data_IF_886696128810
#
_entry.id   IF_886696128810
#
_cell.length_a   1.000
_cell.length_b   1.000
_cell.length_c   1.000
_cell.angle_alpha   90.00
_cell.angle_beta   90.00
_cell.angle_gamma   90.00
#
_symmetry.space_group_name_H-M   'P 1'
#
loop_
_entity.id
_entity.type
_entity.pdbx_description
1 polymer ?
#
# COMPACT_ATOMS: atom_id res chain seq x y z
N UNK A 1 9.74 -15.35 5.64
CA UNK A 1 9.07 -15.64 4.68
C UNK A 1 8.85 -15.37 3.51
N UNK A 2 8.31 -13.94 3.33
CA UNK A 2 8.53 -12.82 2.32
C UNK A 2 10.13 -12.78 1.30
N UNK A 3 11.35 -12.72 1.94
CA UNK A 3 12.33 -12.65 0.89
C UNK A 3 12.50 -13.78 0.63
N UNK A 4 11.98 -15.21 1.20
CA UNK A 4 12.22 -16.66 0.65
C UNK A 4 11.45 -16.68 -0.45
N UNK A 5 10.77 -16.02 -0.73
CA UNK A 5 9.53 -15.84 -2.02
C UNK A 5 9.74 -15.39 -2.94
N UNK A 6 10.36 -14.16 -2.80
CA UNK A 6 11.04 -13.29 -3.88
C UNK A 6 12.16 -14.01 -4.22
N UNK A 7 13.46 -14.47 -3.79
CA UNK A 7 14.02 -15.38 -4.06
C UNK A 7 13.89 -16.20 -5.14
N UNK A 8 12.84 -17.17 -4.20
CA UNK A 8 12.43 -18.26 -5.57
C UNK A 8 11.97 -17.74 -6.93
N UNK A 9 10.77 -16.65 -7.05
CA UNK A 9 10.15 -15.98 -8.23
C UNK A 9 11.62 -15.45 -8.80
N UNK A 10 12.36 -15.33 -8.35
CA UNK A 10 13.83 -14.90 -8.96
C UNK A 10 14.55 -15.63 -9.72
N UNK A 11 14.97 -16.80 -8.82
CA UNK A 11 15.45 -18.10 -9.19
C UNK A 11 15.02 -18.92 -10.25
N UNK A 12 13.52 -19.13 -10.21
CA UNK A 12 12.40 -19.96 -11.09
C UNK A 12 12.60 -19.25 -12.11
N UNK A 13 12.48 -18.37 -12.12
CA UNK A 13 11.41 -16.89 -13.27
C UNK A 13 10.32 -17.73 -13.51
N UNK A 14 9.51 -17.91 -12.97
CA UNK A 14 7.77 -18.34 -13.65
C UNK A 14 7.39 -16.66 -13.98
N UNK A 15 6.60 -17.52 -15.10
CA UNK A 15 5.43 -15.89 -15.36
C UNK A 15 4.80 -15.39 -14.06
N UNK A 16 4.76 -13.94 -14.04
CA UNK A 16 4.37 -13.17 -13.26
C UNK A 16 3.19 -12.43 -13.19
N UNK A 17 1.99 -12.88 -12.44
CA UNK A 17 0.82 -11.87 -12.35
C UNK A 17 0.80 -10.78 -11.56
N UNK A 18 -0.03 -9.16 -13.02
CA UNK A 18 0.35 -8.17 -12.20
C UNK A 18 -0.98 -7.78 -12.01
N UNK A 19 -1.55 -7.66 -10.80
CA UNK A 19 -3.09 -7.18 -10.65
C UNK A 19 -2.45 -5.27 -10.14
N UNK A 20 -3.63 -5.10 -11.56
CA UNK A 20 -3.72 -3.36 -11.26
C UNK A 20 -4.46 -3.15 -10.66
N UNK A 21 -4.83 -1.90 -9.32
CA UNK A 21 -6.16 -1.81 -9.05
C UNK A 21 -6.02 -0.37 -8.39
N UNK A 22 -7.11 0.42 -8.78
CA UNK A 22 -6.82 1.62 -7.97
C UNK A 22 -7.53 1.38 -6.23
N UNK A 23 -8.10 0.54 -5.90
CA UNK A 23 -8.73 0.27 -4.58
C UNK A 23 -8.24 -1.20 -3.97
N UNK A 24 -8.07 -1.58 -3.16
CA UNK A 24 -7.38 -2.24 -2.28
C UNK A 24 -8.23 -2.82 -1.08
N UNK A 25 -9.37 -3.33 -0.49
CA UNK A 25 -10.08 -3.12 1.04
C UNK A 25 -9.12 -4.41 1.76
N UNK A 26 -8.39 -4.40 2.04
CA UNK A 26 -7.80 -5.17 2.87
C UNK A 26 -8.22 -5.39 4.14
N UNK A 27 -8.59 -4.12 4.90
CA UNK A 27 -9.02 -5.14 6.14
C UNK A 27 -7.43 -4.94 7.28
N UNK A 28 -7.88 -4.93 8.42
CA UNK A 28 -7.00 -5.10 9.05
C UNK A 28 -6.32 -6.49 8.95
N UNK A 29 -5.27 -6.50 9.30
CA UNK A 29 -4.27 -7.32 9.32
C UNK A 29 -3.16 -8.37 10.05
N UNK A 30 -3.86 -8.00 11.67
CA UNK A 30 -3.27 -8.48 12.74
C UNK A 30 -3.84 -9.98 12.49
N UNK A 31 -4.89 -10.18 12.24
CA UNK A 31 -5.50 -11.06 12.78
C UNK A 31 -5.49 -12.27 11.43
N UNK A 32 -5.57 -11.49 10.46
CA UNK A 32 -5.93 -12.23 8.96
C UNK A 32 -4.01 -13.30 8.65
N UNK A 33 -3.18 -12.37 9.39
CA UNK A 33 -1.95 -12.49 9.78
C UNK A 33 -1.28 -13.98 10.27
N UNK A 34 -1.81 -13.59 11.43
CA UNK A 34 -1.66 -14.80 12.81
C UNK A 34 -2.91 -15.59 11.93
N UNK A 35 -3.59 -16.08 11.48
CA UNK A 35 -4.55 -17.18 10.96
C UNK A 35 -3.85 -17.81 9.75
N UNK A 36 -2.98 -17.11 8.74
CA UNK A 36 -2.54 -17.28 7.61
C UNK A 36 -1.00 -18.24 7.84
N UNK A 37 -0.83 -17.94 9.08
CA UNK A 37 0.78 -18.07 9.51
C UNK A 37 0.45 -19.19 10.53
N UNK A 38 -1.13 -19.71 10.86
CA UNK A 38 -1.33 -20.56 12.13
C UNK A 38 -0.57 -20.56 13.40
N UNK A 39 -0.81 -19.24 13.73
CA UNK A 39 0.15 -18.79 15.25
C UNK A 39 -1.03 -18.08 15.54
N UNK A 40 -2.24 -18.30 15.42
CA UNK A 40 -3.36 -17.45 16.55
C UNK A 40 -3.26 -18.13 18.15
N UNK A 41 -3.22 -19.46 18.40
CA UNK A 41 -3.42 -19.68 20.16
C UNK A 41 -2.11 -19.47 20.36
N UNK A 42 -0.87 -19.44 19.94
CA UNK A 42 0.25 -19.28 20.73
C UNK A 42 0.32 -17.68 20.62
N UNK A 43 -0.14 -16.69 20.02
CA UNK A 43 -0.41 -15.14 20.04
C UNK A 43 -1.18 -15.08 21.54
N UNK A 44 -2.49 -15.62 21.55
CA UNK A 44 -3.33 -15.71 22.53
C UNK A 44 -2.67 -16.18 23.54
N UNK A 45 -2.09 -17.15 23.74
CA UNK A 45 -1.57 -17.57 25.04
C UNK A 45 0.04 -16.38 25.64
N UNK A 46 0.25 -16.14 24.50
CA UNK A 46 1.81 -15.27 24.54
C UNK A 46 1.08 -13.56 25.59
N UNK A 47 0.10 -13.17 24.45
CA UNK A 47 -0.67 -11.81 25.20
C UNK A 47 -1.31 -11.99 26.49
N UNK A 48 -2.07 -13.41 26.47
CA UNK A 48 -2.80 -13.67 28.07
C UNK A 48 -1.61 -13.98 29.21
N UNK A 49 -0.57 -14.37 28.95
CA UNK A 49 0.49 -14.28 30.00
C UNK A 49 1.00 -12.87 30.04
N UNK A 50 1.07 -11.87 29.11
CA UNK A 50 1.14 -10.38 29.54
C UNK A 50 -0.05 -9.84 30.26
N UNK A 51 -0.97 -10.47 30.23
CA UNK A 51 -2.20 -10.00 31.26
C UNK A 51 -2.84 -9.00 30.26
N UNK A 52 -2.87 -9.68 29.03
CA UNK A 52 -3.44 -8.24 28.00
C UNK A 52 -4.27 -8.92 27.26
N UNK A 53 -5.45 -8.68 26.61
CA UNK A 53 -6.59 -9.23 25.73
C UNK A 53 -6.27 -9.69 24.38
N UNK A 54 -6.42 -10.59 23.61
CA UNK A 54 -6.07 -9.82 22.20
C UNK A 54 -6.75 -9.18 21.56
N UNK A 55 -8.37 -9.74 21.74
CA UNK A 55 -9.45 -9.37 21.27
C UNK A 55 -9.71 -7.65 21.04
N UNK A 56 -8.94 -7.16 22.38
CA UNK A 56 -9.09 -5.62 22.85
C UNK A 56 -7.86 -5.57 22.01
N UNK A 57 -6.37 -5.69 21.82
CA UNK A 57 -5.46 -5.10 20.95
C UNK A 57 -6.15 -5.17 19.37
N UNK A 58 -6.54 -6.49 18.91
CA UNK A 58 -6.96 -6.25 17.41
C UNK A 58 -7.71 -5.52 17.27
N UNK A 59 -8.80 -4.72 18.05
CA UNK A 59 -9.79 -3.91 17.66
C UNK A 59 -9.31 -1.80 17.97
N UNK A 60 -7.83 -2.17 18.10
CA UNK A 60 -7.12 -1.11 18.11
C UNK A 60 -6.54 -1.06 16.82
N UNK A 61 -6.64 -1.98 15.44
CA UNK A 61 -5.76 -1.99 14.49
C UNK A 61 -6.82 -0.86 13.46
N UNK A 62 -6.76 0.18 13.19
CA UNK A 62 -7.28 0.83 11.82
C UNK A 62 -7.22 -0.02 10.81
N UNK A 63 -8.16 0.46 10.11
CA UNK A 63 -8.54 -0.37 8.98
C UNK A 63 -7.55 0.73 7.85
N UNK A 64 -7.12 -0.07 6.85
CA UNK A 64 -6.60 0.12 5.68
C UNK A 64 -7.26 1.38 4.45
N UNK A 65 -7.16 2.69 4.92
CA UNK A 65 -7.93 3.22 3.97
C UNK A 65 -7.43 2.94 2.17
N UNK A 66 -7.35 2.32 1.99
CA UNK A 66 -7.30 1.97 0.34
C UNK A 66 -7.83 1.66 -0.36
N UNK A 67 -9.10 1.54 0.04
CA UNK A 67 -10.51 1.01 -1.39
C UNK A 67 -11.98 1.29 -0.18
N UNK A 68 -13.10 1.22 -1.05
CA UNK A 68 -14.31 1.92 -0.94
C UNK A 68 -15.33 0.50 -0.54
N UNK A 69 -15.05 -0.02 -1.37
CA UNK A 69 -16.34 -0.87 -1.65
C UNK A 69 -16.07 -2.40 -2.51
N UNK A 70 -16.72 -3.25 -3.42
CA UNK A 70 -16.61 -4.55 -3.77
C UNK A 70 -15.54 -4.62 -4.71
N UNK A 71 -14.97 -3.33 -5.58
CA UNK A 71 -14.14 -3.30 -6.34
C UNK A 71 -12.75 -3.61 -5.67
N UNK A 72 -12.31 -3.29 -4.42
CA UNK A 72 -11.47 -3.03 -3.43
C UNK A 72 -11.26 -4.20 -2.76
N UNK A 73 -12.18 -4.96 -2.17
CA UNK A 73 -12.40 -5.94 -1.50
C UNK A 73 -12.36 -7.55 -2.41
N UNK A 74 -12.98 -7.48 -3.69
CA UNK A 74 -12.45 -8.48 -4.65
C UNK A 74 -10.68 -8.39 -4.91
N UNK A 75 -10.21 -7.52 -5.01
CA UNK A 75 -8.52 -7.26 -5.05
C UNK A 75 -8.19 -8.12 -4.01
N UNK A 76 -8.46 -7.54 -2.87
CA UNK A 76 -7.80 -7.76 -1.48
C UNK A 76 -8.43 -9.56 -1.79
N UNK A 77 -9.03 -9.93 -1.33
CA UNK A 77 -9.58 -11.62 -1.42
C UNK A 77 -8.60 -12.11 -2.79
N UNK A 78 -8.63 -11.82 -3.69
CA UNK A 78 -7.59 -12.07 -5.00
C UNK A 78 -5.72 -12.30 -4.37
N UNK A 79 -5.90 -11.09 -3.79
CA UNK A 79 -4.22 -11.52 -3.33
C UNK A 79 -3.67 -12.26 -2.39
N UNK A 80 -5.05 -12.31 -1.58
CA UNK A 80 -5.01 -13.57 -0.35
C UNK A 80 -4.95 -15.36 -1.16
N UNK A 81 -6.10 -15.51 -1.78
CA UNK A 81 -6.18 -16.84 -2.55
C UNK A 81 -4.98 -16.87 -3.76
N UNK A 82 -4.37 -16.04 -4.51
CA UNK A 82 -3.35 -15.74 -5.27
C UNK A 82 -2.06 -16.26 -4.58
N UNK A 83 -1.67 -15.33 -3.04
CA UNK A 83 -0.56 -16.21 -2.11
C UNK A 83 -0.76 -17.88 -1.42
N UNK A 84 -2.57 -17.78 -1.52
CA UNK A 84 -2.62 -19.27 -0.95
C UNK A 84 -2.50 -20.35 -1.79
N UNK A 85 -2.43 -20.00 -3.08
CA UNK A 85 -2.54 -20.83 -4.43
C UNK A 85 -0.94 -21.13 -4.52
N UNK A 86 -0.44 -20.26 -3.92
CA UNK A 86 1.13 -20.24 -4.43
C UNK A 86 1.80 -19.34 -5.60
N UNK A 87 0.64 -18.62 -6.43
CA UNK A 87 0.74 -17.89 -7.32
C UNK A 87 2.27 -17.00 -7.40
N UNK A 88 3.07 -16.52 -8.19
CA UNK A 88 3.45 -15.76 -8.01
C UNK A 88 2.79 -14.13 -9.11
N UNK A 89 2.94 -13.59 -7.52
CA UNK A 89 1.36 -12.65 -7.99
C UNK A 89 2.06 -10.80 -7.37
N UNK A 90 1.77 -10.30 -8.28
CA UNK A 90 1.67 -8.99 -7.31
C UNK A 90 0.54 -7.91 -7.17
N UNK A 91 0.28 -7.23 -6.29
CA UNK A 91 -0.47 -6.07 -6.68
C UNK A 91 -0.03 -4.73 -6.45
N UNK A 92 -0.60 -3.77 -7.70
CA UNK A 92 -0.60 -2.83 -7.30
C UNK A 92 -1.53 -1.51 -7.23
N UNK A 93 -1.21 -0.97 -6.88
CA UNK A 93 -1.92 0.29 -6.54
C UNK A 93 -1.47 1.72 -5.87
N UNK A 94 -2.30 2.02 -5.41
CA UNK A 94 -1.76 4.05 -4.47
C UNK A 94 -1.86 3.69 -3.20
N UNK A 95 -1.24 4.58 -2.74
CA UNK A 95 -1.18 4.69 -1.14
C UNK A 95 -1.63 5.97 -0.77
N UNK A 96 -2.97 5.78 -0.67
CA UNK A 96 -3.81 6.89 -0.34
C UNK A 96 -3.61 7.63 1.19
N UNK A 97 -3.14 8.73 1.58
CA UNK A 97 -3.28 9.32 2.82
C UNK A 97 -4.16 9.65 3.98
N UNK A 98 -5.39 9.67 2.99
CA UNK A 98 -6.39 9.91 3.71
C UNK A 98 -8.05 9.39 3.55
N UNK A 99 -7.59 7.84 2.47
CA UNK A 99 -8.55 6.94 2.66
C UNK A 99 -10.07 7.28 1.55
N UNK A 100 -11.17 6.97 2.09
CA UNK A 100 -12.66 7.73 1.11
C UNK A 100 -12.86 9.02 2.66
N UNK A 101 -13.06 8.57 3.63
CA UNK A 101 -13.46 9.33 4.75
C UNK A 101 -14.49 8.46 5.97
N UNK A 102 -14.25 9.18 7.12
CA UNK A 102 -14.76 8.23 8.15
C UNK A 102 -15.84 8.85 8.59
N UNK A 103 -17.34 7.49 8.18
CA UNK A 103 -18.51 8.64 8.43
C UNK A 103 -19.11 8.83 9.86
N UNK A 104 -19.76 9.81 10.03
CA UNK A 104 -20.46 9.88 11.45
C UNK A 104 -21.68 10.56 11.25
N UNK A 105 -22.71 10.00 11.76
CA UNK A 105 -24.32 10.46 12.17
C UNK A 105 -24.34 11.62 13.10
N UNK A 106 -24.12 12.93 12.62
CA UNK A 106 -24.79 13.92 13.46
C UNK A 106 -26.54 14.62 13.25
N UNK A 107 -27.46 14.28 14.32
CA UNK A 107 -29.12 15.13 13.65
C UNK A 107 -29.45 14.60 12.57
N UNK A 108 -29.09 12.63 12.58
CA UNK A 108 -29.48 12.33 11.33
C UNK A 108 -29.50 12.28 9.99
N UNK A 109 -28.33 13.21 10.25
CA UNK A 109 -27.20 13.59 8.59
C UNK A 109 -25.65 12.89 8.72
N UNK A 110 -25.26 12.47 7.50
CA UNK A 110 -24.24 11.89 7.39
C UNK A 110 -23.00 12.97 7.41
N UNK A 111 -22.09 13.14 8.28
CA UNK A 111 -20.87 13.78 7.99
C UNK A 111 -19.68 12.68 7.77
N UNK A 112 -18.95 13.56 6.75
CA UNK A 112 -17.13 13.28 6.31
C UNK A 112 -16.57 13.69 6.95
N UNK A 113 -15.47 13.20 7.83
CA UNK A 113 -13.97 13.61 8.05
C UNK A 113 -13.13 12.80 7.31
N UNK A 114 -11.95 13.38 7.09
CA UNK A 114 -10.64 12.99 6.81
C UNK A 114 -10.77 10.99 7.70
N UNK A 115 -10.17 10.12 7.14
CA UNK A 115 -9.44 9.17 7.54
C UNK A 115 -8.43 9.14 7.42
N UNK A 116 -7.66 9.16 8.67
CA UNK A 116 -6.10 9.30 9.25
C UNK A 116 -5.29 8.32 9.29
N UNK A 117 -5.57 6.79 8.96
CA UNK A 117 -5.79 5.30 8.95
C UNK A 117 -3.95 5.56 9.60
N UNK A 118 -3.32 6.57 8.56
CA UNK A 118 -1.48 6.68 8.59
C UNK A 118 -0.97 7.48 9.63
N UNK A 119 -1.84 8.22 10.71
CA UNK A 119 -1.66 8.80 12.08
C UNK A 119 -0.36 8.64 12.52
N UNK A 120 -0.04 7.08 12.90
CA UNK A 120 0.53 6.40 14.16
C UNK A 120 1.39 5.32 13.25
N UNK A 121 1.69 5.85 12.13
CA UNK A 121 2.48 5.15 10.53
C UNK A 121 1.59 3.49 10.67
N UNK A 122 1.65 2.95 9.40
CA UNK A 122 1.46 1.42 9.37
C UNK A 122 2.73 0.25 9.60
N UNK A 123 2.37 -0.43 10.45
CA UNK A 123 3.34 -1.48 10.85
C UNK A 123 3.30 -2.75 9.66
N UNK A 124 2.86 -2.58 8.52
CA UNK A 124 2.58 -3.78 7.52
C UNK A 124 3.19 -3.25 6.88
N UNK A 125 3.25 -2.20 6.73
CA UNK A 125 4.42 -1.80 5.24
C UNK A 125 6.08 -1.20 4.95
N UNK A 126 6.36 -1.99 3.80
CA UNK A 126 7.98 -1.77 4.23
C UNK A 126 7.84 -0.30 2.80
N UNK A 127 8.57 0.97 3.14
CA UNK A 127 9.14 1.58 2.27
C UNK A 127 10.49 0.97 1.93
N UNK A 128 10.62 1.94 0.17
CA UNK A 128 11.57 0.98 -0.73
C UNK A 128 11.87 2.42 -1.40
N UNK A 129 12.62 3.50 -0.75
CA UNK A 129 13.11 4.47 -1.42
C UNK A 129 14.22 4.06 -3.00
N UNK A 130 15.06 2.88 -2.34
CA UNK A 130 15.73 2.59 -3.47
C UNK A 130 15.31 1.88 -5.09
N UNK A 131 14.13 1.96 -5.01
CA UNK A 131 13.17 2.21 -6.29
C UNK A 131 12.15 2.63 -6.77
N UNK A 132 12.24 4.19 -6.31
CA UNK A 132 11.98 5.52 -6.49
C UNK A 132 11.73 5.51 -8.07
N UNK A 133 10.53 5.86 -8.79
CA UNK A 133 10.31 5.72 -10.21
C UNK A 133 10.21 7.43 -10.76
N UNK A 134 10.66 8.15 -11.52
CA UNK A 134 10.26 9.27 -12.41
C UNK A 134 8.68 9.40 -12.78
N UNK A 135 7.59 9.65 -13.23
CA UNK A 135 6.51 9.83 -12.78
C UNK A 135 6.36 11.24 -14.17
N UNK A 136 5.87 10.78 -15.28
CA UNK A 136 5.86 12.84 -16.03
C UNK A 136 4.36 13.27 -16.27
N UNK A 137 4.14 14.32 -16.19
CA UNK A 137 3.11 15.46 -16.47
C UNK A 137 3.08 16.05 -17.55
N UNK A 138 2.23 16.64 -18.33
CA UNK A 138 2.05 17.74 -19.15
C UNK A 138 3.28 17.77 -19.94
N UNK A 139 3.79 18.66 -20.41
CA UNK A 139 4.77 18.86 -21.20
C UNK A 139 4.41 18.66 -23.13
N UNK A 140 5.17 18.28 -23.99
CA UNK A 140 4.89 18.15 -25.48
C UNK A 140 5.39 17.12 -25.99
N UNK A 141 5.20 16.74 -26.86
CA UNK A 141 5.88 15.61 -27.98
C UNK A 141 6.57 16.19 -29.08
N UNK A 142 7.57 16.32 -28.81
CA UNK A 142 8.88 16.37 -30.14
C UNK A 142 8.94 15.46 -31.29
N UNK A 143 8.84 15.32 -32.38
CA UNK A 143 9.51 14.34 -33.52
C UNK A 143 11.04 14.92 -34.00
N UNK A 144 11.69 13.95 -33.94
CA UNK A 144 13.06 14.05 -34.33
C UNK A 144 13.53 13.15 -35.09
N UNK A 145 14.41 13.56 -36.02
CA UNK A 145 15.06 12.55 -36.98
C UNK A 145 15.12 10.79 -36.36
N UNK A 146 15.37 10.67 -34.99
CA UNK A 146 15.81 9.62 -34.77
C UNK A 146 14.36 8.67 -33.95
N UNK A 147 12.89 9.45 -33.87
CA UNK A 147 11.64 9.33 -33.50
C UNK A 147 11.14 10.37 -32.21
N UNK A 148 10.38 10.00 -31.77
CA UNK A 148 9.28 10.59 -30.95
C UNK A 148 9.57 10.97 -29.39
N UNK A 149 9.37 11.97 -28.96
CA UNK A 149 10.25 12.30 -27.78
C UNK A 149 9.29 13.56 -26.93
N UNK A 150 8.78 12.82 -25.72
CA UNK A 150 8.02 13.34 -24.57
C UNK A 150 9.05 14.44 -24.03
N UNK A 151 8.68 15.72 -23.68
CA UNK A 151 9.58 16.63 -23.64
C UNK A 151 9.01 17.68 -22.42
N UNK A 152 9.76 18.43 -21.81
CA UNK A 152 9.44 19.74 -20.60
C UNK A 152 8.18 18.96 -20.05
N UNK A 153 8.21 17.96 -19.48
CA UNK A 153 7.52 17.66 -18.59
C UNK A 153 7.63 18.02 -17.24
N UNK A 154 6.31 18.37 -16.13
CA UNK A 154 6.76 18.26 -14.65
C UNK A 154 6.50 16.31 -14.16
N UNK A 155 7.75 16.27 -13.46
CA UNK A 155 8.26 15.20 -12.64
C UNK A 155 7.29 14.77 -11.45
N UNK A 156 6.78 13.86 -11.14
CA UNK A 156 6.67 13.78 -9.67
C UNK A 156 7.44 11.89 -9.52
N UNK A 157 7.79 11.90 -8.26
CA UNK A 157 8.66 10.68 -7.82
C UNK A 157 7.68 9.71 -6.84
N UNK A 158 7.05 8.69 -7.90
CA UNK A 158 6.35 7.57 -6.77
C UNK A 158 7.78 6.76 -6.45
N UNK A 159 7.15 6.76 -5.06
CA UNK A 159 7.71 5.96 -3.73
C UNK A 159 7.05 4.66 -3.44
N UNK A 160 7.59 3.63 -3.29
CA UNK A 160 6.77 2.37 -3.43
C UNK A 160 6.57 1.81 -2.27
N UNK A 161 6.00 1.47 -1.44
CA UNK A 161 5.40 0.87 -0.27
C UNK A 161 5.33 -0.85 -0.82
N UNK A 162 5.69 -1.49 0.42
CA UNK A 162 5.28 -3.35 -0.07
C UNK A 162 4.70 -3.85 1.18
N UNK A 163 3.91 -4.13 0.94
CA UNK A 163 2.82 -4.46 1.99
C UNK A 163 2.78 -6.08 1.64
N UNK A 164 3.70 -7.05 2.81
CA UNK A 164 3.33 -8.96 2.57
C UNK A 164 2.08 -9.03 2.68
N UNK A 165 1.77 -9.74 1.31
CA UNK A 165 0.47 -10.90 1.62
C UNK A 165 0.91 -12.30 1.78
N UNK A 166 0.76 -12.73 3.28
CA UNK A 166 0.84 -14.41 3.68
C UNK A 166 -0.38 -15.21 3.24
N UNK A 167 0.08 -16.31 1.90
CA UNK A 167 -0.70 -17.04 1.79
C UNK A 167 -1.28 -18.35 3.34
N UNK A 168 -1.94 -19.11 3.21
CA UNK A 168 -2.43 -19.61 4.03
C UNK A 168 -2.02 -21.00 4.07
N UNK A 169 -1.09 -21.30 5.12
CA UNK A 169 -0.47 -22.59 5.38
C UNK A 169 0.38 -23.14 4.41
N UNK A 170 1.02 -22.42 3.97
CA UNK A 170 1.75 -22.62 2.74
C UNK A 170 3.28 -21.71 2.48
N UNK A 171 3.46 -21.25 3.57
CA UNK A 171 4.57 -20.31 3.12
C UNK A 171 5.49 -19.14 2.72
N UNK A 172 4.31 -19.33 1.36
CA UNK A 172 4.15 -17.99 0.63
C UNK A 172 3.69 -16.99 0.68
N UNK A 173 4.37 -15.83 0.38
CA UNK A 173 3.77 -14.41 0.59
C UNK A 173 4.05 -13.50 -0.82
N UNK A 174 3.18 -13.26 -1.23
CA UNK A 174 2.89 -12.40 -2.11
C UNK A 174 3.40 -10.85 -1.83
N UNK A 175 3.47 -9.73 -2.75
CA UNK A 175 3.44 -8.43 -2.69
C UNK A 175 2.61 -7.57 -2.84
N UNK A 176 1.95 -6.50 -1.95
CA UNK A 176 1.54 -5.51 -2.78
C UNK A 176 1.99 -4.51 -2.83
N UNK A 177 2.63 -3.70 -3.20
CA UNK A 177 3.38 -2.75 -4.03
C UNK A 177 2.01 -1.28 -4.04
N UNK A 178 2.51 -0.89 -3.20
CA UNK A 178 1.66 1.04 -3.19
C UNK A 178 2.44 2.28 -3.35
N UNK A 179 1.97 2.78 -4.54
CA UNK A 179 2.31 3.78 -4.60
C UNK A 179 2.77 5.43 -4.01
N UNK A 180 3.19 6.17 -3.53
CA UNK A 180 3.31 7.27 -2.68
C UNK A 180 3.67 8.69 -3.52
N UNK A 181 3.16 9.51 -3.81
CA UNK A 181 3.55 10.58 -5.03
C UNK A 181 4.62 11.54 -3.95
N UNK A 182 5.74 11.63 -4.33
CA UNK A 182 6.32 12.46 -3.87
C UNK A 182 7.21 13.50 -4.64
N UNK A 183 7.10 14.87 -4.70
CA UNK A 183 7.81 15.92 -5.20
C UNK A 183 9.27 15.33 -5.57
N UNK A 184 10.02 15.67 -6.50
CA UNK A 184 11.46 15.53 -6.87
C UNK A 184 12.09 16.48 -5.29
N UNK A 185 13.02 16.60 -4.86
CA UNK A 185 13.80 17.86 -4.17
C UNK A 185 14.36 19.06 -5.20
N UNK A 186 13.15 19.55 -5.81
CA UNK A 186 12.89 20.98 -6.20
C UNK A 186 11.96 22.25 -4.98
N UNK A 187 12.85 22.25 -3.90
CA UNK A 187 13.15 23.06 -2.91
C UNK A 187 12.93 24.37 -3.44
N UNK A 188 11.96 25.40 -4.14
CA UNK A 188 12.81 26.57 -4.55
C UNK A 188 12.62 27.36 -3.63
N UNK A 189 14.35 27.66 -2.60
CA UNK A 189 14.69 28.49 -1.91
C UNK A 189 14.24 29.86 -2.46
N UNK A 190 13.84 30.18 -3.45
CA UNK A 190 13.52 31.75 -3.84
C UNK A 190 12.11 32.08 -3.36
N UNK A 191 11.79 31.40 -3.69
CA UNK A 191 9.66 31.45 -3.64
C UNK A 191 9.55 31.32 -1.93
N UNK A 192 10.32 30.48 -1.17
CA UNK A 192 10.40 30.17 0.35
C UNK A 192 10.62 31.77 0.63
N UNK A 193 11.85 32.14 0.10
CA UNK A 193 12.53 33.85 0.74
C UNK A 193 11.51 35.15 0.45
N UNK A 194 10.65 34.85 -0.51
CA UNK A 194 9.28 35.38 -0.85
C UNK A 194 8.29 35.59 -0.07
N UNK A 195 7.61 34.96 0.86
CA UNK A 195 7.05 34.52 1.71
C UNK A 195 5.65 33.59 1.07
N UNK A 196 6.15 32.88 -0.06
CA UNK A 196 5.43 32.32 -1.18
C UNK A 196 5.22 30.64 -0.52
N UNK A 197 4.72 30.47 0.16
CA UNK A 197 4.62 29.11 1.23
C UNK A 197 4.03 28.01 0.58
N UNK A 198 3.12 28.70 -0.23
CA UNK A 198 2.20 27.74 -1.38
C UNK A 198 2.55 27.22 -2.20
N UNK A 199 3.75 27.97 -3.12
CA UNK A 199 4.44 27.67 -4.34
C UNK A 199 6.36 26.94 -4.02
N UNK A 200 6.39 27.08 -2.45
CA UNK A 200 7.70 27.20 -2.31
C UNK A 200 8.08 25.49 -2.52
#
# INVERSE_FOLDING_TARGET
RWIRTQQHYYEKCPKRVYYLSLEFYMGRTLQNTMINLGLQNACDEAIYQLGLDMEELEEIEEDAGLGNGGLGRLAACFLDSMATLGLAAYGYGIRYEYGIFNQKIRDGWQIEEADDWLRHGNPWEKARPEFMLPVHFYGKVEHTNTGTKWIDTQVVLALPYDTPVPGYMNNTVNTMRLWSARAPNDFNLRDFNVGDYIQA
#
